data_IF_096298930887
#
_entry.id   IF_096298930887
#
_cell.length_a   1.000
_cell.length_b   1.000
_cell.length_c   1.000
_cell.angle_alpha   90.00
_cell.angle_beta   90.00
_cell.angle_gamma   90.00
#
_symmetry.space_group_name_H-M   'P 1'
#
loop_
_entity.id
_entity.type
_entity.pdbx_description
1 polymer ?
#
# COMPACT_ATOMS: atom_id res chain seq x y z
N UNK A 1 53.45 -19.67 42.12
CA UNK A 1 54.95 -18.91 42.76
C UNK A 1 54.55 -17.29 43.47
N UNK A 2 53.53 -17.50 43.76
CA UNK A 2 53.77 -17.43 45.35
C UNK A 2 54.71 -16.50 46.47
N UNK A 3 54.43 -15.09 46.64
CA UNK A 3 54.40 -14.82 47.44
C UNK A 3 53.90 -13.58 48.32
N UNK A 4 52.91 -13.41 49.05
CA UNK A 4 52.84 -14.06 50.61
C UNK A 4 53.20 -12.66 51.42
N UNK A 5 52.31 -11.88 52.35
CA UNK A 5 52.25 -11.24 53.41
C UNK A 5 53.38 -10.01 53.21
N UNK A 6 52.77 -8.91 54.74
CA UNK A 6 51.95 -9.14 56.08
C UNK A 6 50.91 -7.73 56.23
N UNK A 7 50.03 -7.18 56.46
CA UNK A 7 48.86 -7.42 57.53
C UNK A 7 49.45 -6.09 58.71
N UNK A 8 48.09 -5.57 58.89
CA UNK A 8 48.17 -4.80 59.91
C UNK A 8 46.59 -4.34 60.41
N UNK A 9 45.84 -4.51 61.43
CA UNK A 9 44.59 -5.09 61.76
C UNK A 9 44.65 -4.42 63.37
N UNK A 10 43.34 -3.78 63.45
CA UNK A 10 42.48 -2.97 64.44
C UNK A 10 41.28 -2.71 63.84
N UNK A 11 40.36 -4.04 64.17
CA UNK A 11 39.08 -3.68 65.05
C UNK A 11 38.03 -2.85 65.62
N UNK A 12 37.07 -2.56 65.70
CA UNK A 12 35.62 -3.87 65.51
C UNK A 12 34.65 -2.77 64.67
N UNK A 13 33.62 -3.22 64.43
CA UNK A 13 32.62 -3.15 64.28
C UNK A 13 31.89 -4.01 62.94
N UNK A 14 30.79 -4.55 63.04
CA UNK A 14 30.30 -5.85 62.74
C UNK A 14 28.74 -5.25 61.52
N UNK A 15 28.61 -6.09 60.82
CA UNK A 15 26.68 -6.43 60.16
C UNK A 15 27.27 -5.74 58.77
N UNK A 16 27.54 -6.22 57.77
CA UNK A 16 26.73 -6.65 56.80
C UNK A 16 25.11 -6.14 55.68
N UNK A 17 25.19 -6.56 54.09
CA UNK A 17 24.67 -5.84 53.18
C UNK A 17 23.82 -5.37 52.94
N UNK A 18 23.45 -4.25 52.16
CA UNK A 18 22.25 -3.64 51.75
C UNK A 18 21.95 -4.50 50.19
N UNK A 19 20.49 -4.99 51.10
CA UNK A 19 19.70 -5.57 49.86
C UNK A 19 18.69 -4.61 48.88
N UNK A 20 18.47 -4.85 47.75
CA UNK A 20 17.59 -4.35 47.09
C UNK A 20 16.33 -3.36 47.93
N UNK A 21 16.25 -1.83 47.57
CA UNK A 21 14.63 -1.19 47.45
C UNK A 21 14.16 -1.26 46.43
N UNK A 22 12.90 -1.72 46.57
CA UNK A 22 11.90 -1.40 47.31
C UNK A 22 10.83 -0.98 47.15
N UNK A 23 9.86 -0.80 45.72
CA UNK A 23 8.75 -0.08 45.17
C UNK A 23 7.15 -0.50 46.39
N UNK A 24 7.22 -0.47 47.48
CA UNK A 24 6.33 -1.01 47.65
C UNK A 24 6.13 -0.22 48.94
N UNK A 25 6.15 0.84 49.42
CA UNK A 25 6.04 1.51 50.31
C UNK A 25 5.39 3.35 50.24
N UNK A 26 4.40 3.70 49.39
CA UNK A 26 3.77 5.07 49.59
C UNK A 26 2.50 4.81 48.92
N UNK A 27 1.79 3.73 49.73
CA UNK A 27 0.21 3.41 49.61
C UNK A 27 -0.45 2.76 50.78
N UNK A 28 -0.63 3.91 51.68
CA UNK A 28 -1.61 3.81 52.62
C UNK A 28 -2.07 5.29 53.13
N UNK A 29 -3.06 5.58 52.62
CA UNK A 29 -3.94 6.70 53.17
C UNK A 29 -5.48 6.60 52.69
N UNK A 30 -6.80 5.98 53.36
CA UNK A 30 -7.88 5.35 52.69
C UNK A 30 -7.97 4.89 51.67
N UNK A 31 -8.65 3.37 52.18
CA UNK A 31 -8.97 2.20 51.23
C UNK A 31 -9.81 1.63 50.17
N UNK A 32 -9.23 1.01 49.01
CA UNK A 32 -10.00 0.28 48.91
C UNK A 32 -8.93 -1.00 48.27
N UNK A 33 -9.06 -1.79 48.77
CA UNK A 33 -8.05 -2.79 48.76
C UNK A 33 -8.86 -3.73 47.58
N UNK A 34 -8.14 -2.84 46.03
CA UNK A 34 -9.12 -3.71 45.28
C UNK A 34 -8.07 -5.19 44.95
N UNK A 35 -8.72 -6.16 44.82
CA UNK A 35 -7.91 -7.33 44.61
C UNK A 35 -7.48 -7.44 43.38
N UNK A 36 -6.31 -7.87 42.97
CA UNK A 36 -5.94 -8.07 41.53
C UNK A 36 -6.41 -8.31 40.48
N UNK A 37 -7.58 -8.92 40.16
CA UNK A 37 -8.51 -9.03 39.30
C UNK A 37 -9.47 -7.59 39.07
N UNK A 38 -9.95 -7.03 40.48
CA UNK A 38 -10.52 -6.28 40.25
C UNK A 38 -9.37 -4.82 39.45
N UNK A 39 -7.89 -4.52 40.47
CA UNK A 39 -6.98 -3.55 39.05
C UNK A 39 -7.35 -4.25 37.91
N UNK A 40 -6.88 -5.32 37.50
CA UNK A 40 -6.97 -5.80 36.05
C UNK A 40 -8.36 -5.73 35.29
N UNK A 41 -9.51 -5.27 36.46
CA UNK A 41 -10.65 -4.84 35.25
C UNK A 41 -11.11 -3.46 35.30
N UNK A 42 -10.47 -2.43 36.40
CA UNK A 42 -10.25 -1.60 37.06
C UNK A 42 -9.47 -0.77 35.27
N UNK A 43 -8.43 -1.50 35.48
CA UNK A 43 -7.03 -1.05 34.31
C UNK A 43 -8.02 -1.16 32.95
N UNK A 44 -8.95 -2.50 32.73
CA UNK A 44 -9.32 -2.81 31.32
C UNK A 44 -11.01 -1.81 31.00
N UNK A 45 -11.07 -1.60 32.16
CA UNK A 45 -12.43 -0.68 31.62
C UNK A 45 -11.60 0.83 31.49
N UNK A 46 -11.10 1.42 32.03
CA UNK A 46 -10.05 2.53 31.83
C UNK A 46 -9.68 2.53 30.76
N UNK A 47 -8.37 1.42 30.00
CA UNK A 47 -8.14 1.77 28.73
C UNK A 47 -9.35 1.74 27.99
N UNK A 48 -10.18 0.86 28.38
CA UNK A 48 -11.41 0.90 27.15
C UNK A 48 -11.98 2.30 27.11
N UNK A 49 -12.55 3.32 28.44
CA UNK A 49 -12.90 4.06 28.52
C UNK A 49 -12.16 5.15 27.55
N UNK A 50 -10.78 5.33 28.33
CA UNK A 50 -10.11 5.89 27.10
C UNK A 50 -9.81 5.73 25.65
N UNK A 51 -10.03 4.49 25.27
CA UNK A 51 -9.85 4.38 23.97
C UNK A 51 -11.46 4.73 23.43
N UNK A 52 -12.50 4.52 24.01
CA UNK A 52 -13.64 5.13 23.64
C UNK A 52 -13.72 6.11 23.36
N UNK A 53 -12.94 7.14 24.82
CA UNK A 53 -12.88 8.66 24.70
C UNK A 53 -12.17 8.94 23.37
N UNK A 54 -10.97 8.82 22.96
CA UNK A 54 -9.90 8.48 22.02
C UNK A 54 -11.17 8.88 20.78
N UNK A 55 -11.38 7.41 20.33
CA UNK A 55 -12.29 7.46 19.37
C UNK A 55 -13.02 8.24 19.03
N UNK A 56 -13.89 8.64 20.16
CA UNK A 56 -14.96 9.58 19.95
C UNK A 56 -14.58 10.92 19.33
N UNK A 57 -13.68 11.58 20.42
CA UNK A 57 -12.84 12.70 19.58
C UNK A 57 -12.20 12.49 18.82
N UNK A 58 -11.90 11.48 17.86
CA UNK A 58 -11.19 12.09 16.96
C UNK A 58 -12.14 11.57 16.01
N UNK A 59 -13.30 11.06 15.90
CA UNK A 59 -14.56 10.71 15.00
C UNK A 59 -15.30 12.20 15.00
N UNK A 60 -15.54 12.77 15.76
CA UNK A 60 -15.93 14.34 16.36
C UNK A 60 -15.11 15.60 15.01
N UNK A 61 -13.64 14.80 15.34
CA UNK A 61 -12.60 16.04 14.93
C UNK A 61 -12.70 15.89 13.51
N UNK A 62 -13.09 14.94 12.61
CA UNK A 62 -13.37 14.74 11.00
C UNK A 62 -13.91 15.58 10.57
N UNK A 63 -13.34 15.77 8.95
CA UNK A 63 -14.29 16.77 8.54
C UNK A 63 -16.00 16.57 8.42
N UNK A 64 -16.89 17.15 7.99
CA UNK A 64 -18.25 16.52 7.49
C UNK A 64 -17.98 16.11 5.88
N UNK A 65 -18.56 15.12 6.14
CA UNK A 65 -18.85 14.38 4.44
C UNK A 65 -18.24 15.40 3.16
N UNK A 66 -19.24 16.55 2.77
CA UNK A 66 -19.02 17.33 1.84
C UNK A 66 -17.65 17.55 1.55
N UNK A 67 -16.95 17.77 2.78
CA UNK A 67 -15.27 18.29 2.11
C UNK A 67 -14.30 17.43 2.00
N UNK A 68 -15.11 15.91 1.83
CA UNK A 68 -14.37 14.72 1.00
C UNK A 68 -14.73 14.60 -1.06
N UNK A 69 -15.52 15.33 -1.09
CA UNK A 69 -15.74 15.62 -2.37
C UNK A 69 -15.71 17.31 -2.92
N UNK A 70 -14.61 18.10 -3.70
CA UNK A 70 -13.48 16.79 -3.69
C UNK A 70 -12.70 17.46 -2.23
N UNK A 71 -11.94 16.43 -1.69
CA UNK A 71 -11.00 16.75 -0.27
C UNK A 71 -10.03 18.40 -0.34
N UNK A 72 -10.69 18.77 0.45
CA UNK A 72 -10.34 19.89 0.96
C UNK A 72 -9.21 19.41 2.17
N UNK A 73 -7.79 20.19 2.04
CA UNK A 73 -6.80 20.04 2.53
C UNK A 73 -6.80 19.63 4.12
N UNK A 74 -7.91 19.97 5.05
CA UNK A 74 -8.55 18.90 6.01
C UNK A 74 -8.51 17.74 5.83
N UNK A 75 -9.51 17.40 5.29
CA UNK A 75 -10.17 15.93 4.47
C UNK A 75 -9.18 15.03 3.99
N UNK A 76 -7.59 15.80 3.29
CA UNK A 76 -6.56 15.55 2.92
C UNK A 76 -5.99 14.45 3.50
N UNK A 77 -5.80 15.66 4.57
CA UNK A 77 -4.81 15.09 6.22
C UNK A 77 -5.51 14.17 6.85
N UNK A 78 -6.55 13.80 6.63
CA UNK A 78 -7.51 12.96 7.45
C UNK A 78 -7.27 11.65 6.57
N UNK A 79 -7.22 11.59 5.26
CA UNK A 79 -7.41 10.37 4.52
C UNK A 79 -5.98 10.26 4.20
N UNK A 80 -5.08 10.67 4.37
CA UNK A 80 -3.60 10.34 4.09
C UNK A 80 -2.94 9.81 5.50
N UNK A 81 -3.62 9.80 6.64
CA UNK A 81 -3.45 10.10 7.88
C UNK A 81 -3.63 7.95 8.24
N UNK A 82 -5.20 8.29 7.45
CA UNK A 82 -5.86 6.61 7.57
C UNK A 82 -5.28 6.01 6.74
N UNK A 83 -4.64 6.64 5.85
CA UNK A 83 -4.72 5.13 4.02
C UNK A 83 -3.22 4.46 4.56
N UNK A 84 -1.80 5.43 5.17
CA UNK A 84 -0.73 5.16 5.49
C UNK A 84 -0.57 3.95 6.24
N UNK A 85 -2.02 3.45 7.24
CA UNK A 85 -1.91 2.55 7.82
C UNK A 85 -2.43 1.38 7.46
N UNK A 86 -2.75 1.00 6.18
CA UNK A 86 -3.54 0.19 4.98
C UNK A 86 -2.48 -0.73 5.43
N UNK A 87 -1.49 -0.72 5.32
CA UNK A 87 -0.48 -2.16 5.42
C UNK A 87 -0.88 -2.89 6.92
N UNK A 88 -1.26 -2.24 7.82
CA UNK A 88 -2.09 -3.34 9.00
C UNK A 88 -3.22 -4.10 8.21
N UNK A 89 -4.19 -3.72 6.96
CA UNK A 89 -4.94 -4.48 6.58
C UNK A 89 -4.27 -5.20 5.81
N UNK A 90 -3.11 -5.08 5.47
CA UNK A 90 -1.98 -6.23 4.25
C UNK A 90 -1.77 -7.55 5.57
N UNK A 91 -1.39 -7.35 6.59
CA UNK A 91 -1.19 -8.66 7.55
C UNK A 91 -2.02 -9.54 7.49
N UNK A 92 -3.33 -9.28 7.51
CA UNK A 92 -5.06 -9.92 7.47
C UNK A 92 -4.82 -10.61 5.59
N UNK A 93 -4.17 -10.16 4.64
CA UNK A 93 -4.01 -10.66 3.60
C UNK A 93 -3.08 -11.80 3.37
N UNK A 94 -2.16 -11.16 4.16
CA UNK A 94 -0.63 -12.50 4.19
C UNK A 94 -0.77 -13.70 4.75
N UNK A 95 -2.04 -13.31 6.05
CA UNK A 95 -1.95 -14.48 6.91
C UNK A 95 -3.30 -15.44 6.54
N UNK A 96 -4.13 -14.80 5.91
CA UNK A 96 -5.38 -15.26 5.39
C UNK A 96 -5.63 -15.73 3.51
N UNK A 97 -5.97 -16.62 3.12
CA UNK A 97 -5.87 -17.20 1.83
C UNK A 97 -7.50 -16.63 1.51
N UNK A 98 -8.06 -15.61 2.53
CA UNK A 98 -9.44 -15.20 2.11
C UNK A 98 -9.36 -13.68 1.19
N UNK A 99 -9.62 -14.36 -0.35
CA UNK A 99 -9.74 -13.19 -1.37
C UNK A 99 -10.62 -13.92 -2.37
N UNK A 100 -12.22 -13.81 -2.42
CA UNK A 100 -13.07 -14.15 -3.15
C UNK A 100 -13.35 -13.37 -4.53
N UNK A 101 -12.60 -13.40 -5.39
CA UNK A 101 -12.16 -13.02 -7.16
C UNK A 101 -10.96 -14.10 -7.49
N UNK A 102 -11.31 -14.26 -8.95
CA UNK A 102 -10.20 -15.32 -10.13
C UNK A 102 -10.59 -16.76 -9.23
N UNK A 103 -9.16 -17.31 -8.78
CA UNK A 103 -8.67 -18.35 -8.31
C UNK A 103 -9.66 -19.15 -7.39
N UNK A 104 -9.61 -17.93 -6.40
CA UNK A 104 -10.50 -18.30 -4.92
C UNK A 104 -11.90 -17.44 -4.86
N UNK A 105 -12.65 -17.55 -6.10
CA UNK A 105 -13.83 -16.49 -6.53
C UNK A 105 -14.84 -18.17 -5.54
N UNK A 106 -15.87 -17.57 -5.64
CA UNK A 106 -16.88 -18.20 -4.17
C UNK A 106 -18.38 -18.46 -5.62
N UNK A 107 -18.13 -19.68 -6.35
CA UNK A 107 -18.94 -20.03 -7.61
C UNK A 107 -20.39 -19.46 -7.37
N UNK A 108 -20.92 -19.89 -5.80
CA UNK A 108 -22.25 -19.65 -4.85
C UNK A 108 -22.89 -18.63 -4.56
N UNK A 109 -21.81 -17.62 -4.29
CA UNK A 109 -22.67 -16.64 -3.81
C UNK A 109 -23.40 -16.16 -4.28
N UNK A 110 -24.19 -15.35 -3.88
CA UNK A 110 -25.23 -14.30 -4.03
C UNK A 110 -25.27 -13.27 -4.71
N UNK A 111 -23.77 -12.88 -3.40
CA UNK A 111 -23.01 -11.52 -3.65
C UNK A 111 -22.17 -11.13 -4.26
N UNK A 112 -22.42 -11.90 -6.03
CA UNK A 112 -20.97 -12.12 -6.79
C UNK A 112 -21.64 -11.34 -7.69
N UNK A 113 -20.54 -10.33 -8.45
CA UNK A 113 -21.47 -9.04 -9.08
C UNK A 113 -20.54 -10.22 -10.55
N UNK A 114 -20.86 -10.24 -11.77
CA UNK A 114 -19.99 -10.74 -13.42
C UNK A 114 -18.47 -10.01 -13.60
N UNK A 115 -17.36 -10.73 -13.45
CA UNK A 115 -16.01 -10.23 -13.11
C UNK A 115 -15.40 -9.46 -14.01
N UNK A 116 -15.69 -8.85 -15.27
CA UNK A 116 -15.83 -8.07 -15.95
C UNK A 116 -16.03 -6.69 -15.85
N UNK A 117 -16.82 -6.35 -15.66
CA UNK A 117 -17.91 -5.37 -14.82
C UNK A 117 -17.39 -5.16 -13.38
N UNK A 118 -17.32 -5.86 -12.66
CA UNK A 118 -17.21 -5.72 -11.47
C UNK A 118 -15.37 -5.00 -11.25
N UNK A 119 -14.61 -5.91 -12.24
CA UNK A 119 -13.14 -5.21 -12.33
C UNK A 119 -13.07 -3.61 -13.15
N UNK A 120 -13.93 -3.53 -14.28
CA UNK A 120 -14.03 -2.33 -14.61
C UNK A 120 -14.38 -1.27 -13.74
N UNK A 121 -15.41 -1.87 -12.89
CA UNK A 121 -16.05 -0.75 -11.95
C UNK A 121 -15.15 0.05 -10.72
N UNK A 122 -14.33 -1.52 -10.17
CA UNK A 122 -13.46 -0.96 -9.05
C UNK A 122 -12.52 -0.12 -9.24
N UNK A 123 -12.03 -0.54 -10.33
CA UNK A 123 -10.80 -0.05 -10.82
C UNK A 123 -10.81 1.51 -11.26
N UNK A 124 -11.99 1.86 -12.04
CA UNK A 124 -12.15 3.15 -12.75
C UNK A 124 -12.00 4.16 -11.62
N UNK A 125 -12.85 3.80 -10.65
CA UNK A 125 -12.69 4.57 -9.26
C UNK A 125 -11.99 5.99 -9.35
N UNK A 126 -10.34 4.82 -9.13
CA UNK A 126 -9.35 5.74 -9.27
C UNK A 126 -8.86 6.90 -9.92
N UNK A 127 -9.19 6.49 -10.77
CA UNK A 127 -8.83 7.28 -12.33
C UNK A 127 -10.29 8.35 -12.42
N UNK A 128 -11.18 8.20 -12.02
CA UNK A 128 -12.61 9.02 -12.09
C UNK A 128 -12.68 9.84 -11.02
N UNK A 129 -12.22 9.42 -9.67
CA UNK A 129 -12.48 10.61 -8.89
C UNK A 129 -10.80 11.74 -9.19
N UNK A 130 -9.59 10.93 -9.18
CA UNK A 130 -8.73 11.88 -9.84
C UNK A 130 -8.87 13.12 -10.77
N UNK A 131 -9.57 12.70 -11.36
CA UNK A 131 -10.47 13.74 -13.06
C UNK A 131 -11.35 14.45 -11.86
N UNK A 132 -12.31 14.04 -11.57
CA UNK A 132 -13.17 14.63 -10.76
C UNK A 132 -12.93 15.74 -9.91
N UNK A 133 -11.55 15.61 -9.14
CA UNK A 133 -11.07 16.33 -8.00
C UNK A 133 -10.68 17.58 -9.02
N UNK A 134 -9.39 17.02 -10.28
CA UNK A 134 -8.36 17.68 -10.99
C UNK A 134 -9.50 19.03 -11.57
N UNK A 135 -10.78 18.54 -11.89
CA UNK A 135 -11.83 18.99 -13.05
C UNK A 135 -12.50 20.28 -12.07
N UNK A 136 -12.66 19.71 -10.41
CA UNK A 136 -13.60 21.07 -9.73
C UNK A 136 -12.46 22.23 -9.61
N UNK A 137 -11.47 21.85 -8.74
CA UNK A 137 -10.25 22.70 -9.10
C UNK A 137 -9.72 23.47 -10.20
N UNK A 138 -9.95 23.00 -11.35
CA UNK A 138 -10.00 24.02 -12.31
C UNK A 138 -11.08 25.11 -12.97
N UNK A 139 -12.33 24.22 -12.47
CA UNK A 139 -13.39 25.37 -12.54
C UNK A 139 -13.01 26.36 -11.05
N UNK A 140 -12.39 26.31 -10.47
CA UNK A 140 -12.23 27.18 -9.15
C UNK A 140 -11.08 28.08 -9.52
N UNK A 141 -10.43 27.33 -10.39
CA UNK A 141 -9.13 28.44 -10.60
C UNK A 141 -9.31 28.80 -12.21
N UNK A 142 -9.25 30.03 -12.33
CA UNK A 142 -8.92 30.18 -14.00
C UNK A 142 -7.63 29.87 -14.49
N UNK A 143 -7.70 29.52 -15.22
CA UNK A 143 -6.19 29.24 -16.16
C UNK A 143 -5.17 28.18 -15.02
N UNK A 144 -5.57 26.84 -14.69
CA UNK A 144 -5.29 26.17 -13.63
C UNK A 144 -4.42 25.05 -13.89
N UNK A 145 -5.27 25.18 -15.61
CA UNK A 145 -4.05 24.02 -16.54
C UNK A 145 -2.83 24.54 -16.72
N UNK A 146 -2.90 25.92 -17.10
CA UNK A 146 -1.99 26.54 -17.83
C UNK A 146 -0.54 26.71 -16.50
N UNK A 147 -1.29 27.18 -15.40
CA UNK A 147 -0.49 27.13 -14.46
C UNK A 147 0.18 26.19 -13.63
N UNK A 148 -0.23 24.88 -13.50
CA UNK A 148 -0.20 23.37 -13.45
C UNK A 148 1.04 23.13 -13.57
N UNK A 149 2.35 22.63 -12.11
CA UNK A 149 3.58 22.33 -13.23
C UNK A 149 3.77 20.71 -14.29
N UNK A 150 4.53 21.18 -14.94
CA UNK A 150 4.82 20.27 -16.10
C UNK A 150 4.62 18.50 -15.21
N UNK A 151 5.74 18.52 -13.99
CA UNK A 151 6.10 17.42 -13.56
C UNK A 151 4.32 16.44 -12.77
N UNK A 152 3.74 17.45 -12.60
CA UNK A 152 2.78 17.48 -11.47
C UNK A 152 1.59 16.85 -12.81
N UNK A 153 1.44 17.35 -14.03
CA UNK A 153 0.54 16.96 -14.96
C UNK A 153 1.03 15.29 -15.74
N UNK A 154 2.30 15.31 -15.92
CA UNK A 154 2.82 14.11 -16.08
C UNK A 154 2.65 12.61 -15.38
N UNK A 155 2.49 13.06 -13.86
CA UNK A 155 2.35 12.16 -13.03
C UNK A 155 0.41 11.88 -12.99
N UNK A 156 -0.10 12.81 -13.26
CA UNK A 156 -1.87 12.77 -13.65
C UNK A 156 -2.15 11.87 -14.94
N UNK A 157 -0.95 11.94 -15.58
CA UNK A 157 -1.17 11.36 -16.99
C UNK A 157 -1.15 9.92 -16.99
N UNK A 158 0.23 10.02 -16.50
CA UNK A 158 0.55 8.07 -16.44
C UNK A 158 -0.05 7.62 -15.42
N UNK A 159 -0.97 8.26 -14.03
CA UNK A 159 -1.83 7.68 -13.70
C UNK A 159 -3.08 7.29 -14.76
N UNK A 160 -3.60 8.25 -14.84
CA UNK A 160 -4.55 8.16 -15.85
C UNK A 160 -4.21 6.90 -16.92
N UNK A 161 -3.31 7.07 -17.51
CA UNK A 161 -3.27 6.03 -18.38
C UNK A 161 -2.85 4.37 -18.04
N UNK A 162 -2.11 4.59 -16.91
CA UNK A 162 -2.44 3.19 -16.29
C UNK A 162 -3.37 2.36 -16.08
N UNK A 163 -4.63 3.67 -15.35
CA UNK A 163 -6.03 2.94 -14.57
C UNK A 163 -7.09 2.99 -16.47
N UNK A 164 -6.41 3.61 -17.37
CA UNK A 164 -7.30 3.40 -18.60
C UNK A 164 -6.98 1.93 -19.16
N UNK A 165 -5.87 1.62 -19.00
CA UNK A 165 -5.36 0.02 -19.46
C UNK A 165 -6.06 -0.88 -18.45
N UNK A 166 -6.02 -0.57 -17.24
CA UNK A 166 -6.49 -1.59 -16.19
C UNK A 166 -7.82 -1.04 -15.85
N UNK A 167 -8.80 -0.78 -15.66
CA UNK A 167 -9.87 -0.32 -15.76
C UNK A 167 -10.57 -0.83 -17.08
N UNK A 168 -10.36 -0.46 -18.33
CA UNK A 168 -11.37 -0.86 -19.21
C UNK A 168 -10.40 -1.49 -20.09
N UNK A 169 -9.44 -1.20 -20.55
CA UNK A 169 -8.57 -2.40 -21.81
C UNK A 169 -8.87 -3.54 -21.74
N UNK A 170 -8.17 -4.07 -20.53
CA UNK A 170 -8.09 -5.40 -20.07
C UNK A 170 -9.04 -6.13 -19.39
N UNK A 171 -10.26 -5.46 -18.90
CA UNK A 171 -11.03 -6.19 -18.31
C UNK A 171 -11.93 -6.81 -19.47
N UNK A 172 -12.13 -5.45 -20.67
CA UNK A 172 -13.75 -5.50 -21.69
C UNK A 172 -13.11 -6.38 -22.63
N UNK A 173 -11.68 -6.34 -22.83
CA UNK A 173 -11.42 -6.28 -24.15
C UNK A 173 -10.18 -7.39 -24.75
N UNK A 174 -9.03 -7.53 -23.58
CA UNK A 174 -8.06 -8.43 -23.27
C UNK A 174 -8.35 -9.91 -22.63
N UNK A 175 -8.99 -9.61 -21.30
CA UNK A 175 -9.25 -10.65 -20.75
C UNK A 175 -10.44 -11.63 -21.81
N UNK A 176 -9.80 -13.03 -21.63
CA UNK A 176 -10.87 -14.19 -22.30
C UNK A 176 -11.98 -14.38 -21.37
N UNK A 177 -11.70 -14.19 -19.91
CA UNK A 177 -12.71 -14.56 -19.14
C UNK A 177 -12.71 -14.07 -17.37
N UNK A 178 -13.22 -13.40 -16.66
CA UNK A 178 -13.20 -13.16 -15.11
C UNK A 178 -14.09 -13.80 -15.00
N UNK A 179 -13.65 -14.76 -13.64
CA UNK A 179 -14.41 -14.92 -12.70
C UNK A 179 -14.97 -13.98 -11.85
N UNK A 180 -16.65 -14.86 -11.44
CA UNK A 180 -17.32 -13.96 -10.63
C UNK A 180 -16.15 -13.18 -9.38
N UNK A 181 -16.83 -11.74 -8.86
CA UNK A 181 -16.36 -11.34 -8.07
C UNK A 181 -16.95 -11.02 -6.63
N UNK A 182 -16.98 -11.05 -5.66
CA UNK A 182 -17.54 -10.98 -4.21
C UNK A 182 -17.56 -9.65 -3.97
N UNK A 183 -19.12 -9.18 -3.37
CA UNK A 183 -19.29 -7.36 -3.29
C UNK A 183 -17.90 -6.87 -1.74
N UNK A 184 -17.15 -7.86 -1.60
CA UNK A 184 -16.92 -7.57 -0.53
C UNK A 184 -15.27 -6.89 -0.77
N UNK A 185 -14.87 -7.96 -2.04
CA UNK A 185 -13.93 -6.99 -2.63
C UNK A 185 -13.62 -5.75 -3.72
N UNK A 186 -14.97 -5.59 -4.47
CA UNK A 186 -15.59 -4.88 -4.66
C UNK A 186 -15.63 -3.42 -4.28
N UNK A 187 -16.20 -3.52 -2.80
CA UNK A 187 -16.17 -2.33 -1.88
C UNK A 187 -15.08 -2.36 -1.59
N UNK A 188 -14.13 -3.07 -1.28
CA UNK A 188 -12.76 -3.01 -0.77
C UNK A 188 -11.55 -1.77 -1.32
N UNK A 189 -12.16 -2.73 -2.85
CA UNK A 189 -11.12 -2.16 -3.89
C UNK A 189 -11.40 -0.43 -4.20
N UNK A 190 -12.92 -0.45 -4.04
CA UNK A 190 -13.29 0.92 -4.48
C UNK A 190 -13.23 2.22 -3.16
N UNK A 191 -12.71 1.72 -1.92
CA UNK A 191 -12.66 2.15 -0.74
C UNK A 191 -11.03 2.30 -0.82
N UNK A 192 -10.07 1.32 -1.43
CA UNK A 192 -8.57 1.29 -1.66
C UNK A 192 -8.70 2.76 -2.72
N UNK A 193 -8.88 2.60 -3.50
CA UNK A 193 -8.74 3.29 -5.02
C UNK A 193 -9.59 4.87 -4.58
N UNK A 194 -10.48 5.16 -4.17
CA UNK A 194 -10.50 6.25 -3.61
C UNK A 194 -9.41 6.79 -3.04
N UNK A 195 -9.51 6.16 -1.77
CA UNK A 195 -8.27 6.99 -0.19
C UNK A 195 -7.09 7.32 -1.36
N UNK A 196 -6.18 6.50 -2.46
CA UNK A 196 -5.28 5.95 -3.25
C UNK A 196 -5.00 7.90 -3.91
N UNK A 197 -6.22 7.89 -4.80
CA UNK A 197 -6.48 8.65 -6.03
C UNK A 197 -6.94 10.18 -4.95
N UNK A 198 -7.35 10.51 -4.06
CA UNK A 198 -7.27 11.70 -2.84
C UNK A 198 -6.54 12.23 -2.19
N UNK A 199 -5.47 10.98 -2.03
CA UNK A 199 -4.28 11.27 -1.30
C UNK A 199 -3.43 11.87 -2.45
N UNK A 200 -3.52 11.01 -4.14
CA UNK A 200 -2.31 11.63 -4.65
C UNK A 200 -2.91 12.88 -5.46
N UNK A 201 -4.34 13.15 -5.92
CA UNK A 201 -4.61 14.31 -6.21
C UNK A 201 -4.82 15.39 -5.27
N UNK A 202 -4.79 15.31 -4.13
CA UNK A 202 -4.11 16.61 -3.22
C UNK A 202 -3.17 16.70 -3.11
N UNK A 203 -1.98 15.75 -2.92
CA UNK A 203 -0.73 16.18 -3.25
C UNK A 203 -0.41 16.74 -4.71
N UNK A 204 -0.98 16.01 -6.02
CA UNK A 204 -0.37 16.53 -7.24
C UNK A 204 -1.11 18.18 -7.07
N UNK A 205 -2.36 18.52 -6.56
CA UNK A 205 -2.66 19.91 -6.42
C UNK A 205 -2.11 20.56 -5.45
N UNK A 206 -0.94 20.38 -4.43
CA UNK A 206 -0.08 21.32 -3.60
C UNK A 206 -0.43 21.48 -2.46
N UNK A 207 -1.44 20.51 -1.66
CA UNK A 207 -1.61 20.82 -0.29
C UNK A 207 -0.77 20.20 0.73
N UNK A 208 0.31 19.96 0.64
CA UNK A 208 1.17 20.54 1.14
C UNK A 208 1.75 19.09 2.27
N UNK A 209 2.68 18.76 3.36
CA UNK A 209 2.74 17.98 3.71
C UNK A 209 3.44 18.46 5.24
N UNK A 210 3.12 19.30 6.34
CA UNK A 210 4.04 19.04 7.10
C UNK A 210 4.12 17.59 7.95
N UNK A 211 5.14 16.95 7.97
CA UNK A 211 5.61 15.84 8.03
C UNK A 211 6.34 16.13 9.36
N UNK A 212 6.32 15.49 10.68
CA UNK A 212 7.13 15.40 12.31
C UNK A 212 7.60 13.71 12.66
N UNK A 213 8.77 13.92 12.07
CA UNK A 213 9.85 12.72 12.51
C UNK A 213 9.99 12.88 14.26
N UNK A 214 9.34 12.06 14.98
CA UNK A 214 9.63 12.39 16.68
C UNK A 214 9.44 13.57 17.28
N UNK A 215 8.30 14.31 17.19
CA UNK A 215 7.93 15.50 18.56
C UNK A 215 8.47 16.30 18.08
N UNK A 216 9.70 16.78 17.04
CA UNK A 216 10.24 17.70 16.58
C UNK A 216 9.66 18.24 15.28
N UNK A 217 9.23 19.41 15.07
CA UNK A 217 8.38 19.85 13.95
C UNK A 217 9.01 20.02 12.71
N UNK A 218 9.42 18.92 11.86
CA UNK A 218 9.89 18.74 10.57
C UNK A 218 8.98 19.13 9.47
N UNK A 219 8.91 20.26 9.05
CA UNK A 219 7.94 20.51 7.78
C UNK A 219 8.94 20.46 6.43
N UNK A 220 8.50 18.66 6.15
CA UNK A 220 8.67 17.91 5.09
C UNK A 220 8.39 18.51 3.41
N UNK A 221 7.96 20.08 3.47
CA UNK A 221 7.68 21.36 2.76
C UNK A 221 9.17 22.31 2.60
N UNK A 222 9.83 21.79 4.09
CA UNK A 222 10.49 23.15 4.49
C UNK A 222 12.14 22.24 4.44
N UNK A 223 13.06 21.67 4.45
CA UNK A 223 14.38 22.20 4.62
C UNK A 223 14.57 23.60 4.16
N UNK A 224 15.10 24.48 5.04
CA UNK A 224 15.20 25.63 5.25
C UNK A 224 15.99 25.99 4.24
N UNK A 225 15.01 26.54 3.09
CA UNK A 225 15.37 27.14 1.72
C UNK A 225 16.85 28.00 2.04
N UNK A 226 17.42 27.86 2.78
CA UNK A 226 18.42 28.92 2.23
C UNK A 226 19.77 28.02 1.95
N UNK A 227 20.17 27.02 2.81
CA UNK A 227 21.75 26.56 2.62
C UNK A 227 21.69 24.60 2.44
N UNK A 228 20.56 23.78 1.97
CA UNK A 228 20.87 22.82 1.84
C UNK A 228 21.39 22.29 0.48
N UNK A 229 22.21 21.78 -0.06
CA UNK A 229 22.73 21.41 -1.50
C UNK A 229 21.54 21.08 -2.35
N UNK A 230 21.15 20.87 -2.84
CA UNK A 230 20.02 20.36 -3.70
C UNK A 230 21.56 19.36 -4.51
N UNK A 231 21.06 18.11 -4.16
CA UNK A 231 22.35 17.05 -5.00
C UNK A 231 22.12 16.92 -6.43
N UNK A 232 23.40 17.69 -7.14
CA UNK A 232 22.94 18.09 -8.54
C UNK A 232 22.63 16.82 -9.50
N UNK A 233 22.28 15.82 -9.01
CA UNK A 233 21.52 14.46 -9.76
C UNK A 233 20.09 14.40 -9.48
N UNK A 234 19.62 15.20 -8.08
CA UNK A 234 18.03 14.90 -8.14
C UNK A 234 17.15 15.45 -9.52
N UNK A 235 17.73 16.45 -10.22
CA UNK A 235 16.74 16.87 -11.17
C UNK A 235 16.91 15.55 -12.45
N UNK A 236 17.91 14.76 -12.44
CA UNK A 236 17.89 13.58 -13.55
C UNK A 236 17.12 12.11 -12.79
N UNK A 237 16.72 12.42 -12.00
CA UNK A 237 15.83 11.64 -11.24
C UNK A 237 14.50 11.07 -11.72
N UNK A 238 13.62 12.12 -12.32
CA UNK A 238 12.40 11.83 -13.05
C UNK A 238 12.72 11.02 -14.32
N UNK A 239 13.57 11.63 -15.04
CA UNK A 239 13.60 11.00 -16.58
C UNK A 239 14.28 9.35 -16.17
N UNK A 240 14.45 8.38 -15.45
CA UNK A 240 15.02 7.49 -14.61
C UNK A 240 13.63 7.20 -14.42
N UNK A 241 12.46 7.68 -13.56
CA UNK A 241 11.35 6.83 -13.41
C UNK A 241 10.08 6.90 -14.45
N UNK A 242 10.52 7.78 -15.73
CA UNK A 242 9.87 7.69 -16.80
C UNK A 242 10.09 6.59 -17.47
N UNK A 243 11.83 6.54 -17.40
CA UNK A 243 11.71 5.17 -18.67
C UNK A 243 11.31 4.17 -17.36
N UNK A 244 11.96 3.59 -16.13
CA UNK A 244 11.36 2.58 -15.08
C UNK A 244 9.76 2.39 -15.36
N UNK A 245 8.62 3.90 -15.45
CA UNK A 245 7.18 3.85 -15.31
C UNK A 245 6.92 2.94 -16.27
N UNK A 246 7.73 3.19 -17.56
CA UNK A 246 7.24 2.67 -19.12
C UNK A 246 7.50 1.01 -19.34
N UNK A 247 8.93 1.09 -18.67
CA UNK A 247 9.47 -0.50 -18.63
C UNK A 247 8.45 -1.35 -17.95
N UNK A 248 8.43 -0.86 -16.74
CA UNK A 248 6.94 -1.89 -16.00
C UNK A 248 5.87 -1.73 -16.24
N UNK A 249 5.16 -0.61 -17.16
CA UNK A 249 4.06 -0.88 -17.58
C UNK A 249 3.87 -1.90 -18.77
N UNK A 250 4.68 -1.59 -19.68
CA UNK A 250 5.24 -2.80 -20.58
C UNK A 250 5.45 -4.23 -20.00
N UNK A 251 6.19 -4.40 -19.40
CA UNK A 251 6.56 -5.57 -18.86
C UNK A 251 5.14 -6.21 -18.18
N UNK A 252 4.40 -5.48 -17.31
CA UNK A 252 3.19 -5.82 -16.57
C UNK A 252 1.77 -6.30 -17.85
N UNK A 253 1.58 -5.35 -18.81
CA UNK A 253 0.69 -5.45 -19.93
C UNK A 253 1.20 -7.03 -20.81
N UNK A 254 2.28 -6.94 -21.00
CA UNK A 254 2.97 -7.81 -21.94
C UNK A 254 2.83 -9.33 -20.90
N UNK A 255 3.16 -8.91 -19.79
CA UNK A 255 2.98 -10.58 -18.86
C UNK A 255 1.39 -10.94 -18.58
N UNK A 256 0.75 -10.04 -18.53
CA UNK A 256 -1.00 -10.26 -18.25
C UNK A 256 -1.61 -11.07 -19.43
N UNK A 257 -1.10 -10.11 -20.68
CA UNK A 257 -1.67 -10.47 -22.40
C UNK A 257 -0.93 -11.80 -22.81
N UNK A 258 0.42 -12.21 -21.74
CA UNK A 258 0.87 -13.99 -22.49
C UNK A 258 -0.38 -14.70 -21.58
N UNK A 259 -0.11 -14.29 -20.34
CA UNK A 259 -1.35 -15.39 -19.69
C UNK A 259 -2.79 -15.57 -20.01
N UNK A 260 -3.51 -14.50 -21.03
CA UNK A 260 -4.65 -14.54 -21.59
C UNK A 260 -4.33 -15.14 -22.47
N UNK A 261 -3.15 -15.05 -23.25
CA UNK A 261 -2.96 -16.15 -24.50
C UNK A 261 -3.21 -17.32 -24.34
N UNK A 262 -2.29 -17.60 -23.37
CA UNK A 262 -2.01 -18.89 -22.86
C UNK A 262 -3.57 -19.74 -22.57
N UNK A 263 -4.71 -18.74 -21.48
CA UNK A 263 -5.32 -19.59 -21.30
C UNK A 263 -7.06 -19.69 -22.54
N UNK A 264 -6.43 -18.75 -23.42
CA UNK A 264 -7.19 -19.06 -25.22
C UNK A 264 -7.01 -20.10 -25.38
N UNK A 265 -5.63 -20.07 -25.45
CA UNK A 265 -5.04 -21.54 -26.29
C UNK A 265 -5.43 -22.78 -25.83
N UNK A 266 -5.16 -22.79 -24.39
CA UNK A 266 -5.58 -23.90 -23.36
C UNK A 266 -7.33 -24.30 -23.83
N UNK A 267 -8.23 -22.94 -23.76
CA UNK A 267 -9.73 -23.25 -23.74
C UNK A 267 -10.06 -23.97 -25.47
N UNK A 268 -9.44 -23.66 -26.51
CA UNK A 268 -9.66 -24.09 -27.84
C UNK A 268 -9.19 -25.53 -27.97
N UNK A 269 -8.10 -25.93 -27.35
CA UNK A 269 -7.12 -27.28 -27.13
C UNK A 269 -8.37 -28.23 -26.82
N UNK A 270 -8.53 -28.32 -25.22
CA UNK A 270 -9.64 -28.61 -24.94
C UNK A 270 -11.31 -28.96 -25.41
N UNK A 271 -11.80 -27.83 -26.38
CA UNK A 271 -12.95 -27.47 -26.75
C UNK A 271 -12.74 -28.65 -28.15
N UNK A 272 -11.62 -28.40 -29.11
CA UNK A 272 -10.82 -29.55 -30.04
C UNK A 272 -10.84 -31.14 -29.91
N UNK A 273 -10.57 -31.59 -28.23
CA UNK A 273 -10.33 -32.53 -28.35
C UNK A 273 -11.46 -32.90 -27.71
N UNK A 274 -12.93 -32.44 -26.77
CA UNK A 274 -13.77 -32.96 -26.79
C UNK A 274 -14.89 -33.06 -28.27
N UNK A 275 -14.68 -32.52 -28.86
CA UNK A 275 -15.77 -32.46 -30.10
C UNK A 275 -15.07 -33.75 -30.95
N UNK A 276 -13.75 -33.49 -30.48
CA UNK A 276 -12.82 -35.23 -31.23
C UNK A 276 -13.02 -36.73 -30.48
N UNK A 277 -13.56 -36.82 -29.22
CA UNK A 277 -13.98 -37.69 -28.33
C UNK A 277 -15.73 -37.68 -28.23
N UNK A 278 -16.34 -37.11 -29.01
CA UNK A 278 -17.73 -37.01 -28.81
C UNK A 278 -18.36 -36.80 -27.71
N UNK A 279 -17.77 -35.99 -26.71
CA UNK A 279 -18.11 -35.32 -25.91
C UNK A 279 -18.39 -33.72 -25.42
N UNK A 280 -19.33 -33.53 -26.73
CA UNK A 280 -19.84 -31.76 -27.10
C UNK A 280 -21.28 -31.76 -26.49
N UNK A 281 -20.78 -32.04 -25.04
CA UNK A 281 -22.08 -31.32 -24.22
C UNK A 281 -22.52 -29.90 -24.50
N UNK A 282 -23.61 -29.44 -24.97
CA UNK A 282 -24.04 -28.30 -24.85
C UNK A 282 -24.06 -28.03 -23.54
N UNK A 283 -23.22 -27.50 -23.25
CA UNK A 283 -23.13 -27.07 -21.95
C UNK A 283 -22.94 -25.11 -22.14
N UNK A 284 -24.27 -24.59 -21.34
CA UNK A 284 -24.47 -23.00 -21.57
C UNK A 284 -22.96 -22.38 -20.85
N UNK A 285 -22.50 -22.83 -20.69
CA UNK A 285 -20.48 -21.96 -19.99
C UNK A 285 -19.93 -21.99 -21.67
N UNK A 286 -19.52 -20.99 -20.83
CA UNK A 286 -18.07 -20.29 -21.67
C UNK A 286 -16.90 -21.79 -21.88
N UNK A 287 -16.61 -21.57 -22.91
CA UNK A 287 -15.44 -22.56 -23.13
C UNK A 287 -13.96 -21.79 -22.06
N UNK A 288 -14.03 -20.52 -21.97
CA UNK A 288 -13.51 -19.71 -21.16
C UNK A 288 -13.18 -20.08 -19.69
N UNK A 289 -14.03 -20.74 -18.89
CA UNK A 289 -14.64 -21.00 -17.62
C UNK A 289 -13.31 -21.88 -17.06
N UNK A 290 -13.31 -21.22 -15.89
CA UNK A 290 -12.41 -22.06 -15.20
C UNK A 290 -11.11 -22.83 -15.85
N UNK A 291 -10.67 -22.40 -16.97
CA UNK A 291 -9.42 -23.03 -17.45
C UNK A 291 -7.63 -22.22 -16.92
N UNK A 292 -7.09 -22.40 -16.48
CA UNK A 292 -5.83 -22.43 -16.02
C UNK A 292 -4.63 -23.19 -16.23
N UNK A 293 -3.71 -22.57 -17.06
CA UNK A 293 -2.82 -23.32 -17.20
C UNK A 293 -0.99 -22.42 -16.62
N UNK A 294 -0.46 -23.53 -16.43
CA UNK A 294 0.80 -22.65 -15.63
C UNK A 294 1.94 -22.07 -17.41
N UNK A 295 1.99 -20.72 -16.79
CA UNK A 295 3.34 -20.26 -17.71
C UNK A 295 4.65 -21.13 -17.88
N UNK A 296 5.18 -20.95 -19.41
CA UNK A 296 5.81 -22.16 -19.41
C UNK A 296 7.43 -21.13 -18.59
N UNK A 297 8.36 -21.83 -18.35
CA UNK A 297 9.89 -21.34 -17.67
C UNK A 297 10.86 -20.31 -18.68
N UNK A 298 9.96 -19.58 -19.69
CA UNK A 298 10.59 -18.66 -20.42
C UNK A 298 10.37 -17.03 -20.25
N UNK A 299 11.59 -16.09 -20.40
CA UNK A 299 11.32 -15.04 -20.73
C UNK A 299 11.03 -13.87 -19.29
N UNK A 300 10.21 -13.55 -18.57
CA UNK A 300 9.51 -12.95 -17.11
C UNK A 300 9.07 -14.00 -16.26
N UNK A 301 8.47 -15.13 -16.91
CA UNK A 301 8.35 -15.92 -16.10
C UNK A 301 9.02 -17.36 -15.59
N UNK A 302 10.29 -16.94 -16.23
CA UNK A 302 11.59 -18.32 -15.96
C UNK A 302 11.54 -18.72 -14.63
N UNK A 303 11.89 -17.09 -13.67
CA UNK A 303 11.76 -17.39 -12.29
C UNK A 303 11.06 -17.40 -11.34
N UNK A 304 9.86 -16.66 -11.36
CA UNK A 304 8.78 -16.52 -10.80
C UNK A 304 7.53 -16.58 -11.59
N UNK A 305 6.17 -16.97 -11.21
CA UNK A 305 5.09 -16.94 -11.55
C UNK A 305 4.03 -15.88 -12.42
N UNK A 306 4.15 -14.70 -11.39
CA UNK A 306 4.09 -13.54 -10.89
C UNK A 306 4.83 -12.17 -11.39
N UNK A 307 5.43 -12.15 -12.78
CA UNK A 307 5.50 -11.13 -13.19
C UNK A 307 4.99 -10.26 -13.36
N UNK A 308 3.89 -9.73 -13.62
CA UNK A 308 3.00 -9.07 -13.97
C UNK A 308 2.91 -7.76 -12.77
N UNK A 309 3.15 -8.96 -11.56
CA UNK A 309 2.65 -7.71 -10.33
C UNK A 309 4.08 -7.04 -10.19
N UNK A 310 5.83 -7.53 -10.37
CA UNK A 310 6.63 -7.10 -10.10
C UNK A 310 7.26 -5.97 -10.88
N UNK A 311 6.91 -6.08 -12.33
CA UNK A 311 6.91 -5.02 -13.37
C UNK A 311 5.83 -4.09 -12.91
N UNK A 312 4.27 -3.94 -12.30
CA UNK A 312 3.52 -3.17 -12.19
C UNK A 312 4.24 -2.56 -10.67
N UNK A 313 5.10 -3.20 -9.81
CA UNK A 313 6.23 -2.20 -8.73
C UNK A 313 7.23 -1.07 -9.30
N UNK A 314 7.91 -1.92 -10.52
CA UNK A 314 8.21 -1.19 -11.35
C UNK A 314 8.06 0.34 -11.94
N UNK A 315 6.70 -0.04 -12.75
CA UNK A 315 6.13 0.95 -13.10
C UNK A 315 5.72 2.21 -11.74
N UNK A 316 5.04 1.72 -10.52
CA UNK A 316 5.01 2.44 -9.61
C UNK A 316 6.18 3.01 -8.85
N UNK A 317 7.17 2.67 -8.64
CA UNK A 317 8.40 2.95 -8.67
C UNK A 317 9.25 3.88 -9.57
N UNK A 318 9.04 3.93 -10.79
CA UNK A 318 9.20 4.77 -11.73
C UNK A 318 8.55 6.67 -11.65
N UNK A 319 6.91 5.73 -11.14
CA UNK A 319 5.95 6.78 -10.55
C UNK A 319 6.25 7.70 -9.38
N UNK A 320 7.02 7.19 -8.38
CA UNK A 320 8.01 7.95 -7.29
C UNK A 320 9.00 8.21 -7.77
N UNK A 321 9.90 8.06 -8.19
CA UNK A 321 10.81 8.98 -8.94
C UNK A 321 10.56 10.20 -9.36
N UNK A 322 9.44 9.64 -10.31
CA UNK A 322 8.83 11.66 -10.81
C UNK A 322 8.32 12.42 -9.75
N UNK A 323 7.74 11.20 -8.46
CA UNK A 323 7.49 12.47 -7.70
C UNK A 323 8.50 13.44 -6.60
N UNK A 324 9.57 13.25 -6.68
CA UNK A 324 10.74 13.83 -6.46
C UNK A 324 11.35 15.03 -7.05
N UNK A 325 10.55 15.22 -8.30
CA UNK A 325 10.32 16.51 -9.02
C UNK A 325 9.45 17.28 -8.04
N UNK A 326 8.39 16.59 -7.74
CA UNK A 326 6.56 17.18 -7.49
C UNK A 326 6.81 17.87 -5.86
N UNK A 327 7.68 17.16 -5.66
CA UNK A 327 8.13 17.04 -3.83
C UNK A 327 8.96 18.50 -3.80
N UNK A 328 9.85 18.75 -4.53
CA UNK A 328 10.91 19.39 -4.29
C UNK A 328 10.56 20.98 -5.23
N UNK A 329 9.43 21.07 -5.76
CA UNK A 329 8.41 21.82 -6.85
C UNK A 329 7.12 22.70 -5.89
N UNK A 330 7.12 22.09 -4.49
CA UNK A 330 6.27 22.62 -3.57
C UNK A 330 6.60 24.20 -2.81
N UNK A 331 7.65 24.64 -3.45
CA UNK A 331 7.78 26.13 -2.76
C UNK A 331 6.77 27.77 -3.87
N UNK A 332 5.99 27.07 -4.36
CA UNK A 332 5.15 28.04 -5.17
C UNK A 332 3.63 28.22 -4.93
N UNK A 333 3.34 28.05 -3.67
CA UNK A 333 2.28 29.42 -2.71
C UNK A 333 2.09 28.74 -1.55
N UNK A 334 2.62 29.55 -0.48
CA UNK A 334 2.58 29.71 1.01
C UNK A 334 0.89 29.44 1.60
N UNK A 335 -0.15 29.93 0.44
CA UNK A 335 -1.26 29.96 1.01
C UNK A 335 -1.85 28.53 1.30
N UNK A 336 -1.59 27.56 0.49
CA UNK A 336 -2.29 26.04 0.19
C UNK A 336 -1.71 25.49 1.98
N UNK A 337 -0.20 25.21 1.54
CA UNK A 337 0.64 24.62 2.71
C UNK A 337 0.35 24.86 4.00
N UNK A 338 -0.25 26.34 4.15
CA UNK A 338 -0.59 27.23 5.70
C UNK A 338 -1.75 26.52 5.99
N UNK A 339 -2.64 25.54 5.24
CA UNK A 339 -4.01 25.23 5.77
C UNK A 339 -4.20 24.01 6.09
N UNK A 340 -3.15 22.76 5.58
CA UNK A 340 -2.87 21.47 5.92
C UNK A 340 -2.56 21.00 7.39
N UNK A 341 -3.48 20.16 8.19
CA UNK A 341 -3.46 19.69 9.25
C UNK A 341 -2.17 18.93 9.27
N UNK A 342 -0.98 19.23 10.06
CA UNK A 342 0.13 18.24 10.72
C UNK A 342 -0.59 16.63 10.42
N UNK A 343 0.15 15.74 10.18
CA UNK A 343 0.10 14.39 9.66
C UNK A 343 1.28 13.72 10.59
N UNK A 344 0.66 12.77 11.87
CA UNK A 344 1.65 12.21 12.52
C UNK A 344 2.17 11.06 11.89
N UNK A 345 3.10 10.60 11.29
CA UNK A 345 3.83 9.71 10.35
C UNK A 345 4.09 8.08 11.06
N UNK A 346 3.37 7.26 10.59
CA UNK A 346 3.07 5.33 11.39
C UNK A 346 4.53 5.46 11.68
N UNK A 347 4.88 4.58 12.26
CA UNK A 347 5.95 4.32 13.12
C UNK A 347 6.89 3.76 12.16
N UNK A 348 6.56 2.98 11.49
CA UNK A 348 7.68 2.44 10.52
C UNK A 348 7.85 3.29 8.62
N UNK A 349 7.07 4.39 8.90
CA UNK A 349 7.79 5.37 7.87
C UNK A 349 8.44 6.19 8.02
N UNK A 350 8.74 6.41 9.72
CA UNK A 350 9.77 7.41 10.61
C UNK A 350 10.99 6.90 10.02
N UNK A 351 11.59 5.72 10.21
CA UNK A 351 12.95 5.83 9.67
C UNK A 351 13.30 5.80 8.30
N UNK A 352 12.51 5.92 7.51
CA UNK A 352 12.57 6.38 6.11
C UNK A 352 12.45 7.68 5.71
N UNK A 353 11.71 8.34 6.38
CA UNK A 353 11.48 9.92 6.48
C UNK A 353 12.75 10.47 7.24
N UNK A 354 12.84 9.97 8.36
CA UNK A 354 14.32 11.01 8.51
C UNK A 354 15.69 10.21 7.95
N UNK A 355 15.51 9.11 7.43
CA UNK A 355 17.15 8.70 6.18
C UNK A 355 16.90 9.88 4.72
N UNK A 356 15.47 9.94 4.22
CA UNK A 356 15.41 11.17 3.29
C UNK A 356 15.45 12.70 3.84
N UNK A 357 14.73 12.88 5.06
CA UNK A 357 14.44 14.17 4.82
C UNK A 357 16.03 14.74 5.64
N UNK A 358 16.46 14.45 6.70
CA UNK A 358 17.60 14.74 7.89
C UNK A 358 18.86 14.17 7.15
N UNK A 359 19.27 12.90 6.74
CA UNK A 359 20.44 12.31 6.52
C UNK A 359 20.74 12.50 5.33
N UNK A 360 20.01 12.50 3.94
CA UNK A 360 19.99 12.59 2.53
C UNK A 360 19.29 13.81 2.14
N UNK A 361 19.00 14.88 2.95
CA UNK A 361 17.90 16.24 2.30
C UNK A 361 17.43 16.15 1.13
N UNK A 362 17.05 14.69 1.09
CA UNK A 362 15.84 14.38 -0.43
C UNK A 362 14.21 14.61 0.15
N UNK A 363 13.66 15.32 -0.79
CA UNK A 363 11.91 15.30 -0.60
C UNK A 363 11.82 13.97 -0.29
N UNK A 364 10.14 14.50 0.14
CA UNK A 364 9.70 13.04 0.90
C UNK A 364 8.24 13.12 0.05
N UNK A 365 8.35 12.55 -1.03
CA UNK A 365 6.92 12.28 -1.59
C UNK A 365 5.92 11.20 -1.15
N UNK A 366 5.35 11.19 0.04
CA UNK A 366 4.68 10.63 1.07
C UNK A 366 3.55 9.95 0.13
N UNK A 367 2.37 10.84 -0.86
CA UNK A 367 1.43 9.91 -1.05
C UNK A 367 2.13 8.76 -2.12
N UNK A 368 2.83 9.14 -3.10
CA UNK A 368 3.60 8.10 -4.11
C UNK A 368 4.12 6.76 -3.36
N UNK A 369 5.15 7.13 -2.18
CA UNK A 369 5.58 5.60 -1.11
C UNK A 369 4.72 5.02 -0.53
N UNK A 370 3.24 5.68 0.02
CA UNK A 370 2.39 4.53 0.80
C UNK A 370 1.72 4.08 -0.64
N UNK A 371 1.45 4.64 -1.43
CA UNK A 371 0.53 4.13 -2.81
C UNK A 371 1.61 2.97 -3.01
N UNK A 372 2.93 3.10 -3.50
CA UNK A 372 3.69 1.96 -3.71
C UNK A 372 4.65 0.68 -2.86
N UNK A 373 4.21 1.27 -1.35
CA UNK A 373 4.27 0.23 -0.30
C UNK A 373 2.89 -0.68 -0.23
N UNK A 374 1.79 0.29 -0.31
CA UNK A 374 1.04 -0.66 -0.22
C UNK A 374 0.12 -1.30 -1.34
N UNK A 375 0.57 -1.06 -2.66
CA UNK A 375 0.66 -2.05 -3.50
C UNK A 375 1.09 -3.00 -3.67
N UNK A 376 2.29 -3.08 -3.51
CA UNK A 376 4.13 -4.10 -3.22
C UNK A 376 3.28 -5.06 -1.99
N UNK A 377 2.63 -4.55 -1.00
CA UNK A 377 2.30 -5.61 0.24
C UNK A 377 0.97 -5.77 -0.17
N UNK A 378 -0.07 -5.69 -1.09
CA UNK A 378 -1.39 -6.15 -1.62
C UNK A 378 -1.00 -7.52 -2.51
N UNK A 379 -0.40 -6.76 -3.57
CA UNK A 379 -0.21 -7.89 -4.45
C UNK A 379 0.96 -8.93 -4.82
N UNK A 380 1.69 -8.55 -3.28
CA UNK A 380 3.23 -9.63 -2.62
C UNK A 380 1.67 -10.85 -2.13
N UNK A 381 1.07 -10.37 -1.21
CA UNK A 381 -0.10 -11.32 -0.60
C UNK A 381 -0.50 -12.31 -1.52
N UNK A 382 -1.29 -11.67 -2.86
CA UNK A 382 -1.63 -12.45 -3.58
C UNK A 382 -0.86 -13.33 -4.46
N UNK A 383 0.44 -12.77 -4.93
CA UNK A 383 1.75 -13.73 -5.60
C UNK A 383 1.98 -15.03 -4.67
N UNK A 384 1.95 -14.85 -3.34
CA UNK A 384 2.30 -15.81 -2.16
C UNK A 384 1.54 -16.62 -2.36
N UNK A 385 0.27 -16.50 -2.15
CA UNK A 385 -0.93 -17.46 -2.19
C UNK A 385 -1.33 -17.82 -3.65
N UNK A 386 -0.86 -17.42 -4.67
CA UNK A 386 -1.43 -17.50 -5.94
C UNK A 386 -0.38 -18.93 -6.55
N UNK A 387 0.88 -18.65 -5.61
CA UNK A 387 1.76 -19.78 -6.20
C UNK A 387 1.85 -21.20 -5.20
N UNK A 388 1.00 -20.66 -4.04
CA UNK A 388 0.47 -22.02 -2.88
C UNK A 388 -0.46 -23.04 -4.04
N UNK A 389 -1.48 -21.93 -4.35
CA UNK A 389 -2.56 -22.58 -5.65
C UNK A 389 -1.88 -23.43 -6.35
N UNK A 390 -1.01 -22.62 -7.00
CA UNK A 390 -0.22 -23.20 -8.44
C UNK A 390 0.25 -24.56 -7.79
N UNK A 391 0.97 -25.05 -6.51
CA UNK A 391 1.10 -25.95 -6.20
C UNK A 391 0.57 -27.12 -5.86
N UNK A 392 -0.35 -26.76 -5.29
CA UNK A 392 -1.26 -27.05 -4.99
C UNK A 392 -2.38 -27.93 -6.34
N UNK A 393 -2.49 -27.12 -7.21
CA UNK A 393 -3.26 -27.21 -8.71
C UNK A 393 -2.70 -28.55 -9.23
N UNK A 394 -0.66 -28.30 -9.64
CA UNK A 394 -0.20 -28.95 -10.68
C UNK A 394 1.19 -29.49 -10.11
N UNK A 395 1.45 -29.45 -8.54
CA UNK A 395 2.15 -30.21 -7.93
C UNK A 395 3.88 -29.29 -8.05
N UNK A 396 4.55 -29.13 -7.05
CA UNK A 396 5.55 -28.56 -6.97
C UNK A 396 6.82 -28.65 -8.60
N UNK A 397 6.55 -29.95 -8.91
CA UNK A 397 7.18 -30.40 -10.41
C UNK A 397 7.25 -29.36 -11.39
N UNK A 398 6.03 -29.10 -11.64
CA UNK A 398 5.00 -28.24 -12.53
C UNK A 398 5.48 -27.05 -12.47
N UNK A 399 5.74 -26.36 -11.57
CA UNK A 399 6.05 -25.35 -10.74
C UNK A 399 7.59 -24.96 -10.93
N UNK A 400 8.34 -25.67 -11.44
CA UNK A 400 9.66 -26.14 -11.28
C UNK A 400 10.38 -25.28 -10.57
N UNK A 401 10.36 -25.09 -8.83
CA UNK A 401 11.05 -23.91 -8.29
C UNK A 401 11.09 -22.84 -7.84
N UNK A 402 9.95 -22.57 -9.52
CA UNK A 402 9.72 -20.63 -9.44
C UNK A 402 9.01 -19.73 -8.07
N UNK A 403 9.27 -19.04 -7.78
CA UNK A 403 8.62 -18.26 -6.76
C UNK A 403 7.44 -17.41 -7.23
N UNK A 404 6.75 -16.66 -6.40
CA UNK A 404 5.77 -16.45 -6.70
C UNK A 404 6.22 -14.85 -7.35
N UNK A 405 6.60 -14.12 -6.19
CA UNK A 405 6.91 -12.89 -7.02
C UNK A 405 8.99 -12.99 -6.75
N UNK A 406 9.53 -13.46 -5.63
CA UNK A 406 10.83 -13.83 -5.58
C UNK A 406 11.21 -14.36 -6.24
N UNK A 407 12.88 -14.15 -7.50
CA UNK A 407 13.54 -15.84 -7.84
C UNK A 407 13.45 -16.53 -7.07
N UNK A 408 13.10 -17.75 -7.35
CA UNK A 408 13.75 -19.41 -7.06
C UNK A 408 13.57 -19.28 -5.20
N UNK A 409 12.62 -18.41 -4.99
CA UNK A 409 12.49 -18.50 -3.43
C UNK A 409 10.70 -19.17 -3.11
N UNK A 410 11.01 -20.23 -2.58
CA UNK A 410 9.87 -21.36 -2.73
C UNK A 410 8.87 -20.70 -1.87
N UNK A 411 9.06 -19.73 -0.39
CA UNK A 411 8.29 -19.56 0.60
C UNK A 411 7.37 -18.18 -0.06
N UNK A 412 7.62 -17.54 -1.27
CA UNK A 412 6.81 -16.14 -1.14
C UNK A 412 6.82 -16.36 -2.86
#
# INVERSE_FOLDING_TARGET
MAYVLRRQRAEIGAQEPIHSFGWQQVMCGVGWLLSREQFRELSRKAVRSGIMDSLSTWIQSLPPPPEFFPPTPKAYSTLLSIFQYFPIITIAQWLLPFYPQGKTSLPTSILNFPGRYAWCFMESIGAMNMLYILYTHFQSIPNFLSTMPAWNKLLVALYILHYVNRAFITPLFLAPSMSPIHLIIIFTAVTYNYFNSSCLAGWLLGYGLPVSASGEHIIATTTSAANTPIHAWLPYVPYIGIALYFLGMYGNIHSETTLFRLRREEAHRKQQKAKKDGDATNSRKSIYDKVYVIPPPTGVFRSILFPHYVLEWLEWAGFLLIGFAVASQTSHTPSASAKTPYIPLAPYYTPLAKLFLQRWGLPFPFPAIVFLVNTVLTTGARASWGRKWYVQRFGEKAVAARGGFVPYFKWL
#
